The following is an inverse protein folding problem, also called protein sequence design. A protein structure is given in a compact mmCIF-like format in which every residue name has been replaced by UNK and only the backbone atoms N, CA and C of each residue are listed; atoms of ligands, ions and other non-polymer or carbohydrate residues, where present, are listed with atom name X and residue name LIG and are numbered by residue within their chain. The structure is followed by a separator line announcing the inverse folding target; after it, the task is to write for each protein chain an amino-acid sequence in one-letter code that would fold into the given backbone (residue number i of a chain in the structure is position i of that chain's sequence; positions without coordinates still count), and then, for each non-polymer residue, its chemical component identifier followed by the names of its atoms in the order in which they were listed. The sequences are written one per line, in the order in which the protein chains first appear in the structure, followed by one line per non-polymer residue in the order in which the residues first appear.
data_IF_141749615508
#
_entry.id   IF_141749615508
#
_cell.length_a   1.000
_cell.length_b   1.000
_cell.length_c   1.000
_cell.angle_alpha   90.00
_cell.angle_beta   90.00
_cell.angle_gamma   90.00
#
_symmetry.space_group_name_H-M   'P 1'
#
loop_
_entity.id
_entity.type
_entity.pdbx_description
1 polymer ?
#
# COMPACT_ATOMS: atom_id res chain seq x y z
N UNK A 1 7.73 -11.65 19.76
CA UNK A 1 7.39 -10.53 19.90
C UNK A 1 7.12 -9.49 21.37
N UNK A 2 7.80 -8.44 21.37
CA UNK A 2 7.36 -8.02 23.09
C UNK A 2 6.36 -7.15 22.40
N UNK A 3 5.09 -7.10 23.62
CA UNK A 3 3.83 -6.45 23.42
C UNK A 3 4.40 -4.84 23.88
N UNK A 4 4.14 -4.01 23.19
CA UNK A 4 4.28 -2.52 23.37
C UNK A 4 4.41 -2.53 25.18
N UNK A 5 3.05 -2.77 25.56
CA UNK A 5 3.07 -2.42 27.03
C UNK A 5 4.13 -3.02 28.20
N UNK A 6 4.66 -4.23 27.54
CA UNK A 6 6.03 -5.05 27.93
C UNK A 6 6.81 -4.04 28.05
N UNK A 7 7.23 -3.49 26.57
CA UNK A 7 8.34 -2.77 26.97
C UNK A 7 8.53 -1.35 27.24
N UNK A 8 7.63 -0.62 27.34
CA UNK A 8 7.24 0.74 28.09
C UNK A 8 7.46 0.16 29.83
N UNK A 9 6.65 -0.81 30.54
CA UNK A 9 6.91 -1.26 31.61
C UNK A 9 8.54 -1.50 32.05
N UNK A 10 9.30 -2.39 30.97
CA UNK A 10 10.53 -2.73 30.77
C UNK A 10 11.41 -1.27 31.11
N UNK A 11 11.35 -0.27 30.59
CA UNK A 11 11.42 1.07 30.17
C UNK A 11 11.35 1.49 31.42
N UNK A 12 10.25 1.76 31.91
CA UNK A 12 10.04 2.61 33.56
C UNK A 12 10.96 1.88 34.31
N UNK A 13 10.67 0.15 34.74
CA UNK A 13 11.46 -0.22 35.59
C UNK A 13 13.21 0.15 35.63
N UNK A 14 13.88 -0.35 34.71
CA UNK A 14 15.03 0.24 34.27
C UNK A 14 15.40 1.82 35.13
N UNK A 15 14.67 2.78 34.24
CA UNK A 15 14.98 3.80 34.33
C UNK A 15 14.97 4.81 36.13
N UNK A 16 14.24 3.58 36.97
CA UNK A 16 14.25 4.11 38.13
C UNK A 16 15.81 3.51 39.02
N UNK A 17 16.48 2.81 38.33
CA UNK A 17 17.55 2.83 38.82
C UNK A 17 17.89 1.36 39.81
N UNK A 18 16.50 1.42 40.30
CA UNK A 18 16.57 0.15 41.36
C UNK A 18 16.55 -1.19 41.35
N UNK A 19 16.61 -1.75 40.25
CA UNK A 19 16.51 -3.30 39.49
C UNK A 19 17.57 -3.67 38.42
N UNK A 20 18.31 -5.00 38.80
CA UNK A 20 18.88 -5.58 37.62
C UNK A 20 17.77 -6.12 36.51
N UNK A 21 18.51 -5.72 35.14
CA UNK A 21 18.07 -6.64 33.96
C UNK A 21 17.17 -7.56 34.29
N UNK A 22 17.85 -8.76 35.19
CA UNK A 22 17.28 -10.03 35.31
C UNK A 22 16.16 -10.12 36.47
N UNK A 23 16.16 -8.98 37.39
CA UNK A 23 15.14 -9.06 37.92
C UNK A 23 13.45 -8.50 37.18
N UNK A 24 13.78 -7.85 36.45
CA UNK A 24 12.64 -6.51 35.53
C UNK A 24 12.66 -7.90 34.31
N UNK A 25 13.42 -9.05 34.08
CA UNK A 25 12.92 -9.99 33.19
C UNK A 25 11.85 -10.78 34.22
N UNK A 26 12.35 -10.95 35.36
CA UNK A 26 11.28 -12.21 36.11
C UNK A 26 9.91 -11.39 36.32
N UNK A 27 9.94 -10.03 36.70
CA UNK A 27 8.92 -9.20 36.97
C UNK A 27 7.64 -9.16 35.31
N UNK A 28 8.45 -8.79 34.12
CA UNK A 28 7.70 -8.62 33.38
C UNK A 28 7.56 -10.02 32.89
N UNK A 29 7.72 -10.99 32.95
CA UNK A 29 7.97 -12.65 32.15
C UNK A 29 8.44 -12.74 31.44
N UNK A 30 9.65 -12.37 31.33
CA UNK A 30 10.04 -12.33 29.63
C UNK A 30 11.71 -12.60 29.91
N UNK A 31 12.58 -13.04 28.94
CA UNK A 31 13.57 -13.95 28.73
C UNK A 31 14.79 -12.41 29.12
N UNK A 32 15.64 -13.09 29.83
CA UNK A 32 16.77 -11.21 29.88
C UNK A 32 17.46 -10.86 28.50
N UNK A 33 17.31 -12.14 27.13
CA UNK A 33 17.70 -11.38 26.32
C UNK A 33 16.26 -10.66 25.52
N UNK A 34 15.29 -10.66 25.93
CA UNK A 34 14.35 -9.76 25.75
C UNK A 34 14.23 -8.54 26.16
N UNK A 35 14.77 -8.14 27.67
CA UNK A 35 15.39 -7.13 28.34
C UNK A 35 15.97 -6.51 27.86
N UNK A 36 17.41 -6.88 27.22
CA UNK A 36 18.46 -6.70 26.78
C UNK A 36 18.04 -5.91 25.43
N UNK A 37 17.40 -6.80 24.40
CA UNK A 37 16.68 -6.14 23.12
C UNK A 37 15.76 -5.03 23.41
N UNK A 38 14.69 -4.47 24.38
CA UNK A 38 14.30 -3.72 24.77
C UNK A 38 14.92 -2.30 25.01
N UNK A 39 15.47 -2.74 26.09
CA UNK A 39 16.97 -2.14 26.22
C UNK A 39 17.54 -1.00 25.31
N UNK A 40 17.92 -1.82 24.12
CA UNK A 40 19.11 -1.47 23.00
C UNK A 40 18.89 -0.50 21.87
N UNK A 41 17.40 -0.77 22.01
CA UNK A 41 16.84 0.42 21.02
C UNK A 41 15.44 1.06 21.26
N UNK A 42 15.93 3.01 21.20
CA UNK A 42 15.24 3.52 21.89
C UNK A 42 13.87 3.55 22.00
N UNK A 43 13.95 3.60 20.41
CA UNK A 43 12.42 3.42 19.70
C UNK A 43 11.95 2.25 20.31
N UNK A 44 10.03 2.47 20.04
CA UNK A 44 9.50 1.27 20.28
C UNK A 44 8.95 0.29 19.60
N UNK A 45 9.09 -1.21 19.66
CA UNK A 45 9.00 -2.24 18.73
C UNK A 45 8.18 -1.54 17.66
N UNK A 46 8.36 -0.86 16.44
CA UNK A 46 7.81 -0.52 15.01
C UNK A 46 7.81 -2.19 14.72
N UNK A 47 6.31 -3.18 14.60
CA UNK A 47 6.36 -4.01 13.15
C UNK A 47 6.69 -3.48 11.42
N UNK A 48 8.15 -3.34 11.64
CA UNK A 48 8.19 -3.24 9.73
C UNK A 48 8.34 -4.59 9.35
N UNK A 49 7.34 -4.99 9.01
CA UNK A 49 8.05 -6.29 7.70
C UNK A 49 8.69 -5.46 6.71
N UNK A 50 9.54 -5.49 6.30
CA UNK A 50 10.60 -5.81 4.82
C UNK A 50 9.54 -6.33 4.26
N UNK A 51 8.52 -5.75 3.18
CA UNK A 51 7.87 -5.88 2.33
C UNK A 51 8.54 -7.69 1.34
N UNK A 52 8.23 -8.68 1.98
CA UNK A 52 8.82 -9.76 1.35
C UNK A 52 7.91 -9.43 -0.25
N UNK A 53 9.37 -9.39 -1.36
CA UNK A 53 8.80 -9.64 -2.56
C UNK A 53 7.88 -9.94 -3.03
N UNK A 54 6.87 -9.46 -4.01
CA UNK A 54 5.81 -10.25 -4.76
C UNK A 54 6.40 -11.02 -5.95
N UNK A 55 5.52 -12.18 -5.96
CA UNK A 55 5.63 -12.84 -7.11
C UNK A 55 5.45 -11.56 -8.61
N UNK A 56 4.85 -10.89 -8.14
CA UNK A 56 4.75 -9.96 -9.42
C UNK A 56 5.47 -9.07 -9.52
N UNK A 57 7.02 -9.02 -8.61
CA UNK A 57 7.91 -8.07 -8.77
C UNK A 57 8.84 -8.28 -9.84
N UNK A 58 8.65 -9.76 -10.14
CA UNK A 58 9.63 -10.38 -11.37
C UNK A 58 9.08 -10.37 -12.95
N UNK A 59 7.51 -9.45 -12.52
CA UNK A 59 6.80 -9.13 -13.96
C UNK A 59 6.57 -7.67 -13.90
N UNK A 60 6.87 -6.84 -13.20
CA UNK A 60 6.48 -5.46 -13.16
C UNK A 60 7.20 -4.94 -13.83
N UNK A 61 8.70 -5.09 -14.63
CA UNK A 61 9.02 -4.33 -15.78
C UNK A 61 8.40 -4.63 -17.38
N UNK A 62 7.95 -5.89 -17.34
CA UNK A 62 7.20 -6.14 -18.43
C UNK A 62 5.83 -5.55 -18.64
N UNK A 63 4.93 -5.46 -17.53
CA UNK A 63 4.03 -5.01 -17.18
C UNK A 63 3.92 -3.32 -17.23
N UNK A 64 5.28 -2.73 -16.57
CA UNK A 64 5.34 -1.60 -17.05
C UNK A 64 5.23 -1.35 -18.94
N UNK A 65 6.08 -1.56 -19.47
CA UNK A 65 6.33 -1.64 -21.13
C UNK A 65 4.85 -1.99 -21.51
N UNK A 66 4.14 -2.30 -21.22
CA UNK A 66 3.14 -2.97 -22.15
C UNK A 66 1.89 -1.81 -21.31
N UNK A 67 1.74 -1.15 -20.26
CA UNK A 67 1.37 0.05 -19.68
C UNK A 67 1.52 1.50 -20.36
N UNK A 68 3.27 1.51 -20.69
CA UNK A 68 3.45 2.37 -21.31
C UNK A 68 2.82 2.33 -22.61
N UNK A 69 2.86 1.33 -23.53
CA UNK A 69 2.80 1.49 -25.18
C UNK A 69 0.99 1.28 -24.64
N UNK A 70 0.23 0.93 -23.90
CA UNK A 70 -1.59 1.06 -23.61
C UNK A 70 -1.99 0.85 -22.43
N UNK A 71 -2.02 2.42 -22.03
CA UNK A 71 -2.25 2.86 -20.19
C UNK A 71 -3.80 1.99 -20.08
N UNK A 72 -4.64 1.75 -21.06
CA UNK A 72 -6.16 1.66 -20.56
C UNK A 72 -5.50 -0.38 -20.67
N UNK A 73 -4.94 -0.92 -20.95
CA UNK A 73 -5.10 -2.25 -21.24
C UNK A 73 -5.41 -3.02 -20.07
N UNK A 74 -6.55 -4.19 -20.15
CA UNK A 74 -7.65 -4.54 -19.28
C UNK A 74 -6.53 -5.30 -18.52
N UNK A 75 -6.21 -5.49 -17.06
CA UNK A 75 -5.19 -6.51 -16.46
C UNK A 75 -5.33 -7.52 -16.36
N UNK A 76 -6.08 -8.09 -17.05
CA UNK A 76 -6.41 -9.51 -17.71
C UNK A 76 -5.59 -9.85 -18.75
N UNK A 77 -5.58 -9.35 -19.87
CA UNK A 77 -4.66 -9.18 -20.78
C UNK A 77 -3.22 -8.87 -20.71
N UNK A 78 -3.17 -8.13 -19.91
CA UNK A 78 -1.47 -7.83 -19.49
C UNK A 78 -1.42 -9.28 -18.59
N UNK A 79 -2.02 -9.84 -17.75
CA UNK A 79 -1.88 -11.18 -17.46
C UNK A 79 -1.10 -11.79 -18.14
N UNK A 80 -2.01 -12.30 -19.51
CA UNK A 80 -1.78 -13.08 -20.60
C UNK A 80 -0.62 -13.26 -20.99
N UNK A 81 -0.15 -11.56 -21.60
CA UNK A 81 0.82 -11.18 -22.50
C UNK A 81 2.08 -11.54 -21.30
N UNK A 82 1.92 -11.48 -19.95
CA UNK A 82 3.18 -11.87 -19.42
C UNK A 82 3.32 -13.68 -18.93
N UNK A 83 2.41 -13.77 -18.94
CA UNK A 83 2.56 -15.24 -18.72
C UNK A 83 2.40 -15.67 -17.47
N UNK A 84 1.48 -14.51 -16.80
CA UNK A 84 0.96 -14.78 -15.43
C UNK A 84 0.30 -16.05 -14.70
N UNK A 85 0.60 -16.71 -13.99
CA UNK A 85 -0.16 -18.06 -13.43
C UNK A 85 -0.54 -18.31 -12.36
N UNK A 86 -0.45 -16.53 -11.89
CA UNK A 86 -0.51 -16.92 -10.56
C UNK A 86 -2.43 -16.14 -9.45
N UNK A 87 -2.55 -15.61 -9.05
CA UNK A 87 -3.62 -14.51 -8.29
C UNK A 87 -4.06 -13.62 -9.36
N UNK A 88 -5.23 -13.91 -10.15
CA UNK A 88 -5.65 -12.79 -10.93
C UNK A 88 -5.94 -11.55 -10.14
N UNK A 89 -6.54 -11.81 -8.89
CA UNK A 89 -6.98 -10.52 -7.43
C UNK A 89 -5.51 -9.84 -7.46
N UNK A 90 -4.81 -10.70 -7.03
CA UNK A 90 -3.33 -10.10 -6.53
C UNK A 90 -2.47 -9.16 -8.22
N UNK A 91 -2.63 -9.86 -9.78
CA UNK A 91 -2.24 -8.79 -10.51
C UNK A 91 -3.21 -7.53 -10.57
N UNK A 92 -4.45 -7.68 -10.41
CA UNK A 92 -5.28 -6.79 -10.59
C UNK A 92 -4.93 -5.60 -9.72
N UNK A 93 -4.62 -5.98 -8.83
CA UNK A 93 -4.46 -4.91 -7.84
C UNK A 93 -2.86 -4.27 -7.90
N UNK A 94 -2.31 -4.96 -8.45
CA UNK A 94 -0.81 -4.70 -8.48
C UNK A 94 -0.76 -3.65 -10.12
N UNK A 95 -1.41 -3.90 -10.78
CA UNK A 95 -1.08 -2.95 -12.35
C UNK A 95 -2.17 -1.74 -11.75
N UNK A 96 -3.61 -1.81 -10.81
CA UNK A 96 -3.84 -0.68 -10.53
C UNK A 96 -3.47 0.18 -9.47
N UNK A 97 -2.49 0.07 -9.43
CA UNK A 97 -0.83 0.44 -7.75
C UNK A 97 -0.52 1.37 -9.11
N UNK A 98 -0.11 0.81 -10.66
CA UNK A 98 0.82 1.55 -11.31
C UNK A 98 0.48 1.78 -12.25
N UNK A 99 -1.17 1.63 -12.33
CA UNK A 99 -1.97 2.76 -13.86
C UNK A 99 -1.65 4.30 -13.57
N UNK A 100 -2.16 5.16 -11.95
CA UNK A 100 -1.53 6.04 -11.97
C UNK A 100 -0.47 7.33 -12.65
N UNK A 101 0.84 6.21 -12.62
CA UNK A 101 2.08 7.08 -13.57
C UNK A 101 2.03 6.71 -14.50
N UNK A 102 0.82 6.04 -15.41
CA UNK A 102 1.33 6.00 -16.96
C UNK A 102 -0.18 6.63 -17.73
N UNK A 103 -1.59 6.74 -17.35
CA UNK A 103 -2.95 7.26 -17.59
C UNK A 103 -2.49 9.10 -17.44
N UNK A 104 -2.29 9.30 -18.46
CA UNK A 104 -2.38 10.86 -18.97
C UNK A 104 -3.82 11.41 -17.94
N UNK A 105 -3.70 12.42 -17.16
CA UNK A 105 -4.94 13.06 -16.14
C UNK A 105 -5.98 13.10 -17.41
N UNK A 106 -7.07 12.47 -17.12
CA UNK A 106 -8.21 12.71 -18.14
C UNK A 106 -8.34 14.43 -18.00
N UNK A 107 -8.22 15.42 -19.07
CA UNK A 107 -8.80 16.93 -19.01
C UNK A 107 -10.04 16.87 -19.19
N UNK A 108 -10.64 16.68 -17.96
CA UNK A 108 -12.37 16.50 -17.64
C UNK A 108 -12.10 18.00 -18.43
N UNK A 109 -12.96 18.86 -19.74
CA UNK A 109 -13.29 19.62 -19.75
C UNK A 109 -14.04 19.98 -19.60
N UNK A 110 -14.48 20.78 -18.23
CA UNK A 110 -15.97 21.22 -17.70
C UNK A 110 -16.59 22.32 -19.02
N UNK A 111 -17.59 21.77 -19.79
CA UNK A 111 -18.40 22.31 -20.88
C UNK A 111 -18.69 23.49 -20.22
N UNK A 112 -18.42 24.55 -19.50
CA UNK A 112 -19.44 25.65 -19.11
C UNK A 112 -20.34 26.40 -20.43
N UNK A 113 -21.31 26.56 -19.64
CA UNK A 113 -22.20 27.09 -20.48
C UNK A 113 -22.88 28.50 -20.15
N UNK A 114 -22.34 29.43 -20.45
CA UNK A 114 -23.04 31.16 -19.92
C UNK A 114 -24.23 31.17 -20.37
N UNK A 115 -25.22 31.74 -19.65
CA UNK A 115 -26.64 32.07 -19.96
C UNK A 115 -26.55 32.77 -21.39
N UNK A 116 -27.69 32.50 -22.57
CA UNK A 116 -27.38 32.83 -24.02
C UNK A 116 -26.46 32.35 -24.64
N UNK A 117 -25.54 31.54 -24.35
CA UNK A 117 -24.29 31.27 -25.49
C UNK A 117 -24.97 29.48 -26.11
N UNK A 118 -26.17 28.63 -25.93
CA UNK A 118 -26.56 27.67 -26.18
C UNK A 118 -28.21 27.66 -26.32
N UNK A 119 -27.76 27.29 -27.53
CA UNK A 119 -29.59 26.70 -27.87
C UNK A 119 -30.01 25.42 -28.23
N UNK A 120 -30.96 25.32 -27.57
CA UNK A 120 -31.34 23.32 -28.31
C UNK A 120 -32.12 23.65 -29.36
N UNK A 121 -31.62 23.15 -30.67
CA UNK A 121 -32.99 23.06 -31.65
C UNK A 121 -33.58 21.40 -31.62
N UNK A 122 -34.29 20.95 -30.56
CA UNK A 122 -35.30 20.00 -30.92
C UNK A 122 -35.40 19.56 -32.43
N UNK A 123 -35.04 18.25 -32.94
CA UNK A 123 -35.84 17.96 -34.30
C UNK A 123 -37.12 17.49 -33.51
N UNK A 124 -38.21 18.10 -34.15
CA UNK A 124 -39.67 17.32 -34.01
C UNK A 124 -40.24 16.38 -35.48
N UNK A 125 -40.35 15.05 -35.29
CA UNK A 125 -41.02 14.29 -35.54
C UNK A 125 -42.37 14.25 -36.12
N UNK A 126 -43.38 14.63 -36.35
CA UNK A 126 -44.86 14.51 -36.08
C UNK A 126 -45.01 12.65 -36.93
N UNK A 127 -46.66 12.26 -35.69
CA UNK A 127 -46.84 11.33 -35.88
C UNK A 127 -47.97 10.95 -36.73
N UNK A 128 -47.59 10.23 -37.74
CA UNK A 128 -48.49 10.04 -39.24
C UNK A 128 -49.47 8.98 -38.43
#
# INVERSE_FOLDING_TARGET
MIKLDDWAEIRHLHSTGRRSKREIARLVGVSRGTVDRALAVDRAPTYQREPTGSSFDAFAAQVRVLLAATPNMPAATAAERVGWSGSPSLFRAKVAELRPEYRVPDPADRLVHPPGFQVQCDLWFPHC
#
